data_IF_616603773180
#
_entry.id   IF_616603773180
#
_cell.length_a   1.000
_cell.length_b   1.000
_cell.length_c   1.000
_cell.angle_alpha   90.00
_cell.angle_beta   90.00
_cell.angle_gamma   90.00
#
_symmetry.space_group_name_H-M   'P 1'
#
loop_
_entity.id
_entity.type
_entity.pdbx_description
1 polymer ?
#
# COMPACT_ATOMS: atom_id res chain seq x y z
N UNK A 1 4.77 -1.85 48.25
CA UNK A 1 4.22 -1.02 47.56
C UNK A 1 3.49 -1.65 46.24
N UNK A 2 2.59 -1.50 46.11
CA UNK A 2 2.23 -2.10 44.69
C UNK A 2 2.86 -1.06 43.56
N UNK A 3 3.03 -1.91 42.45
CA UNK A 3 3.48 -0.34 41.20
C UNK A 3 1.89 -0.55 40.57
N UNK A 4 2.33 0.73 40.18
CA UNK A 4 0.48 1.52 39.23
C UNK A 4 0.35 0.48 38.20
N UNK A 5 -0.63 -0.14 37.78
CA UNK A 5 -1.20 -0.76 36.81
C UNK A 5 -1.49 0.15 35.67
N UNK A 6 -0.92 0.47 34.59
CA UNK A 6 -0.52 1.30 33.63
C UNK A 6 -1.78 0.53 32.68
N UNK A 7 -2.78 1.23 32.92
CA UNK A 7 -4.27 1.46 32.44
C UNK A 7 -3.99 2.10 31.17
N UNK A 8 -3.45 0.89 29.92
CA UNK A 8 -3.86 1.40 28.73
C UNK A 8 -4.64 1.84 28.16
N UNK A 9 -5.33 3.08 28.11
CA UNK A 9 -6.65 3.20 27.60
C UNK A 9 -6.67 3.03 26.16
N UNK A 10 -7.63 2.11 25.65
CA UNK A 10 -7.85 1.39 24.57
C UNK A 10 -8.08 2.95 23.37
N UNK A 11 -7.77 3.52 22.97
CA UNK A 11 -7.55 4.60 21.72
C UNK A 11 -8.65 3.90 20.98
N UNK A 12 -9.87 4.25 21.00
CA UNK A 12 -10.87 4.47 19.92
C UNK A 12 -10.35 4.40 18.95
N UNK A 13 -10.93 3.37 17.96
CA UNK A 13 -10.75 3.22 16.51
C UNK A 13 -10.90 4.24 15.36
N UNK A 14 -10.45 5.11 15.03
CA UNK A 14 -10.03 6.00 14.42
C UNK A 14 -10.99 5.26 12.87
N UNK A 15 -12.10 6.45 12.32
CA UNK A 15 -12.51 5.68 11.00
C UNK A 15 -11.44 4.99 9.70
N UNK A 16 -10.58 6.34 9.83
CA UNK A 16 -8.69 5.57 8.96
C UNK A 16 -8.72 3.78 9.32
N UNK A 17 -8.63 3.58 10.55
CA UNK A 17 -9.18 2.09 10.89
C UNK A 17 -9.86 0.88 10.15
N UNK A 18 -10.93 1.86 9.44
CA UNK A 18 -11.72 0.77 8.68
C UNK A 18 -12.01 1.21 7.46
N UNK A 19 -11.02 1.93 6.74
CA UNK A 19 -10.48 1.96 5.25
C UNK A 19 -9.39 1.65 4.78
N UNK A 20 -8.89 0.41 4.64
CA UNK A 20 -7.33 -0.02 3.97
C UNK A 20 -6.61 1.30 3.20
N UNK A 21 -5.36 1.21 3.15
CA UNK A 21 -4.54 2.46 2.85
C UNK A 21 -4.56 2.58 1.32
N UNK A 22 -4.57 1.32 0.59
CA UNK A 22 -5.08 1.44 -0.68
C UNK A 22 -5.84 1.98 -1.48
N UNK A 23 -6.90 1.42 -0.69
CA UNK A 23 -8.28 2.36 -1.30
C UNK A 23 -8.39 3.70 -0.98
N UNK A 24 -7.87 4.62 0.76
CA UNK A 24 -7.98 5.87 0.82
C UNK A 24 -6.40 6.41 -0.20
N UNK A 25 -5.62 5.82 -0.48
CA UNK A 25 -4.30 6.13 -1.42
C UNK A 25 -4.54 6.51 -2.43
N UNK A 26 -5.77 5.50 -3.49
CA UNK A 26 -6.03 5.68 -4.97
C UNK A 26 -7.31 6.47 -5.10
N UNK A 27 -8.05 6.99 -4.20
CA UNK A 27 -9.04 8.05 -3.85
C UNK A 27 -8.11 9.12 -3.96
N UNK A 28 -6.96 9.30 -3.14
CA UNK A 28 -6.69 10.68 -2.84
C UNK A 28 -5.60 10.93 -4.00
N UNK A 29 -5.20 9.99 -4.73
CA UNK A 29 -4.60 10.41 -6.14
C UNK A 29 -5.53 10.48 -7.35
N UNK A 30 -6.82 9.88 -7.24
CA UNK A 30 -7.73 10.18 -8.08
C UNK A 30 -8.48 11.43 -8.42
N UNK A 31 -8.21 12.28 -7.23
CA UNK A 31 -8.89 13.28 -6.84
C UNK A 31 -7.97 14.52 -6.99
N UNK A 32 -6.23 14.02 -7.04
CA UNK A 32 -5.11 15.05 -7.25
C UNK A 32 -5.03 15.54 -5.69
N UNK A 33 -5.10 14.85 -4.72
CA UNK A 33 -4.76 15.62 -3.94
C UNK A 33 -3.14 15.28 -3.30
N UNK A 34 -2.58 16.31 -3.51
CA UNK A 34 -0.95 16.23 -3.12
C UNK A 34 -0.74 16.26 -1.63
N UNK A 35 -0.19 15.37 -1.24
CA UNK A 35 0.35 15.19 0.03
C UNK A 35 1.38 14.27 0.07
N UNK A 36 1.75 14.18 1.06
CA UNK A 36 2.92 13.19 1.79
C UNK A 36 2.47 12.21 2.63
N UNK A 37 2.24 10.51 2.47
CA UNK A 37 1.51 9.65 2.72
C UNK A 37 2.69 9.55 4.04
N UNK A 38 2.14 9.05 5.35
CA UNK A 38 2.63 8.67 6.48
C UNK A 38 1.93 7.68 6.90
N UNK A 39 2.90 7.44 8.19
CA UNK A 39 2.04 6.09 9.48
C UNK A 39 1.14 6.43 9.75
N UNK A 40 0.48 7.92 9.35
CA UNK A 40 -1.02 8.33 10.10
C UNK A 40 -1.84 7.91 9.21
N UNK A 41 -1.18 7.43 7.81
CA UNK A 41 -2.42 7.13 6.18
C UNK A 41 -2.79 5.84 6.10
N UNK A 42 -1.77 4.57 7.55
CA UNK A 42 -2.10 3.21 7.54
C UNK A 42 -2.76 3.03 8.45
N UNK A 43 -3.70 1.80 8.55
CA UNK A 43 -4.28 1.00 9.68
C UNK A 43 -3.49 0.63 10.91
N UNK A 44 -3.59 0.09 11.76
CA UNK A 44 -3.07 -0.57 12.69
C UNK A 44 -2.31 -1.74 12.59
N UNK A 45 -3.28 -2.27 11.69
CA UNK A 45 -3.15 -3.71 11.42
C UNK A 45 -1.75 -3.77 10.00
N UNK A 46 -1.81 -2.83 9.19
CA UNK A 46 -1.27 -2.53 8.02
C UNK A 46 0.07 -1.94 8.46
N UNK A 47 0.36 -0.98 9.25
CA UNK A 47 1.28 -0.52 10.29
C UNK A 47 2.24 -1.49 11.35
N UNK A 48 1.77 -2.78 11.89
CA UNK A 48 1.88 -3.55 12.23
C UNK A 48 2.46 -4.63 11.79
N UNK A 49 1.86 -4.91 10.47
CA UNK A 49 2.47 -5.60 9.55
C UNK A 49 3.95 -5.46 9.09
N UNK A 50 3.99 -4.21 8.42
CA UNK A 50 5.06 -3.43 7.71
C UNK A 50 6.00 -3.35 9.00
N UNK A 51 5.95 -2.83 10.54
CA UNK A 51 6.91 -2.82 11.18
C UNK A 51 7.58 -3.87 11.27
N UNK A 52 7.00 -5.32 11.33
CA UNK A 52 6.91 -7.06 11.50
C UNK A 52 8.23 -7.25 10.07
N UNK A 53 7.30 -6.81 8.81
CA UNK A 53 8.16 -7.50 7.62
C UNK A 53 9.61 -6.67 7.56
N UNK A 54 9.89 -5.28 7.68
CA UNK A 54 10.75 -4.72 7.86
C UNK A 54 12.12 -5.21 9.08
N UNK A 55 11.21 -5.50 9.98
CA UNK A 55 12.34 -6.21 11.07
C UNK A 55 12.79 -7.49 10.77
N UNK A 56 11.92 -8.16 10.39
CA UNK A 56 12.36 -9.57 9.85
C UNK A 56 13.49 -9.63 8.70
N UNK A 57 12.83 -8.72 7.52
CA UNK A 57 13.86 -8.04 6.52
C UNK A 57 15.65 -7.99 6.82
N UNK A 58 15.58 -6.98 7.51
CA UNK A 58 16.46 -6.33 8.58
C UNK A 58 17.51 -7.06 9.06
N UNK A 59 16.56 -8.17 9.85
CA UNK A 59 17.56 -8.73 10.67
C UNK A 59 17.96 -10.47 9.76
N UNK A 60 17.12 -10.96 8.51
CA UNK A 60 17.97 -11.40 7.36
C UNK A 60 19.32 -10.98 6.41
N UNK A 61 19.77 -9.72 6.99
CA UNK A 61 20.65 -9.21 6.04
C UNK A 61 22.23 -9.09 6.65
N UNK A 62 23.13 -10.27 6.46
CA UNK A 62 24.40 -10.46 6.84
C UNK A 62 24.85 -8.84 7.57
N UNK A 63 24.97 -7.72 7.04
CA UNK A 63 25.68 -6.68 6.69
C UNK A 63 24.64 -5.58 7.65
N UNK A 64 23.34 -5.60 8.10
CA UNK A 64 22.64 -5.46 8.49
C UNK A 64 22.58 -3.34 7.74
N UNK A 65 22.80 -3.40 6.69
CA UNK A 65 22.75 -2.03 5.95
C UNK A 65 22.17 -0.53 6.80
N UNK A 66 22.52 0.64 6.97
CA UNK A 66 21.25 1.39 6.95
C UNK A 66 20.27 2.00 6.07
N UNK A 67 20.59 1.45 4.60
CA UNK A 67 19.55 1.52 3.40
C UNK A 67 19.56 0.70 2.86
N UNK A 68 18.30 -0.09 2.34
CA UNK A 68 18.49 -1.03 1.47
C UNK A 68 16.49 -0.98 0.70
N UNK A 69 16.99 -2.15 -0.37
CA UNK A 69 15.47 -2.04 -0.91
C UNK A 69 14.57 -2.91 -0.33
N UNK A 70 13.08 -2.54 -0.25
CA UNK A 70 12.30 -3.76 0.06
C UNK A 70 11.38 -3.99 -0.70
N UNK A 71 11.03 -5.18 -1.23
CA UNK A 71 9.97 -5.33 -1.95
C UNK A 71 8.95 -6.86 -1.24
N UNK A 72 7.93 -5.84 -1.78
CA UNK A 72 6.57 -6.71 -0.81
C UNK A 72 6.12 -8.09 -1.91
N UNK A 73 6.37 -7.68 -2.79
CA UNK A 73 6.12 -9.28 -3.95
C UNK A 73 7.18 -10.52 -3.98
N UNK A 74 8.23 -10.14 -2.92
CA UNK A 74 9.19 -11.42 -2.73
C UNK A 74 8.35 -11.88 -1.25
N UNK A 75 7.13 -11.37 -0.98
CA UNK A 75 6.74 -11.71 0.21
C UNK A 75 5.70 -13.14 -0.22
N UNK A 76 5.52 -13.65 0.42
CA UNK A 76 4.87 -15.24 0.06
C UNK A 76 3.81 -15.24 1.41
N UNK A 77 2.61 -15.28 1.57
CA UNK A 77 1.67 -15.35 2.80
C UNK A 77 2.14 -16.89 3.09
N UNK A 78 1.46 -17.18 4.65
CA UNK A 78 1.70 -18.39 5.02
C UNK A 78 1.35 -19.55 3.89
N UNK A 79 0.62 -19.44 2.90
CA UNK A 79 0.17 -20.03 1.68
C UNK A 79 1.22 -20.30 0.59
N UNK A 80 1.90 -19.41 0.73
CA UNK A 80 2.91 -19.46 -0.33
C UNK A 80 2.53 -18.45 -1.75
N UNK A 81 1.31 -17.96 -1.61
CA UNK A 81 0.94 -16.97 -2.73
C UNK A 81 1.38 -15.74 -2.59
N UNK A 82 1.89 -14.79 -3.80
CA UNK A 82 2.28 -13.85 -3.66
C UNK A 82 0.59 -12.51 -3.58
N UNK A 83 1.21 -11.51 -2.60
CA UNK A 83 -0.43 -10.94 -2.09
C UNK A 83 -0.59 -10.30 -3.47
N UNK A 84 0.10 -9.80 -4.09
CA UNK A 84 0.01 -9.06 -5.69
C UNK A 84 -0.79 -10.04 -6.43
N UNK A 85 -0.31 -10.74 -6.58
CA UNK A 85 -1.08 -12.18 -7.79
C UNK A 85 -2.47 -12.37 -7.12
N UNK A 86 -2.55 -12.56 -5.69
CA UNK A 86 -3.86 -12.72 -5.22
C UNK A 86 -4.78 -11.09 -5.26
N UNK A 87 -4.30 -10.00 -5.33
CA UNK A 87 -5.07 -8.97 -5.42
C UNK A 87 -5.52 -9.23 -7.43
N UNK A 88 -4.62 -9.40 -7.79
CA UNK A 88 -4.94 -9.33 -9.26
C UNK A 88 -5.81 -10.50 -9.66
N UNK A 89 -5.49 -11.49 -8.62
CA UNK A 89 -6.30 -12.92 -9.50
C UNK A 89 -7.77 -12.95 -8.98
N UNK A 90 -8.23 -12.01 -8.74
CA UNK A 90 -9.53 -11.17 -7.74
C UNK A 90 -11.06 -11.38 -8.96
N UNK A 91 -11.34 -12.59 -9.33
CA UNK A 91 -12.41 -12.68 -10.18
C UNK A 91 -13.83 -11.65 -10.11
N UNK A 92 -14.03 -10.85 -8.70
CA UNK A 92 -15.19 -9.92 -8.29
C UNK A 92 -14.39 -9.01 -7.75
N UNK A 93 -15.54 -7.81 -8.19
CA UNK A 93 -15.66 -6.67 -7.28
C UNK A 93 -15.32 -6.89 -5.68
N UNK A 94 -16.25 -7.94 -5.38
CA UNK A 94 -16.62 -8.10 -3.40
C UNK A 94 -14.87 -8.87 -3.12
N UNK A 95 -14.40 -9.95 -4.09
CA UNK A 95 -13.42 -10.59 -3.72
C UNK A 95 -12.03 -9.47 -3.56
N UNK A 96 -11.81 -8.46 -4.36
CA UNK A 96 -10.90 -7.16 -4.33
C UNK A 96 -11.46 -6.60 -3.43
N UNK A 97 -12.40 -5.99 -2.74
CA UNK A 97 -12.62 -5.53 -1.60
C UNK A 97 -12.26 -5.92 -0.65
N UNK A 98 -12.50 -7.59 -0.44
CA UNK A 98 -11.53 -8.14 0.52
C UNK A 98 -10.77 -8.70 0.62
N UNK A 99 -9.59 -8.67 -0.27
CA UNK A 99 -8.51 -8.66 -0.52
C UNK A 99 -7.86 -7.41 -0.05
N UNK A 100 -8.33 -5.75 0.14
CA UNK A 100 -8.00 -5.02 0.55
C UNK A 100 -7.93 -4.77 1.87
N UNK A 101 -8.26 -5.85 2.42
CA UNK A 101 -8.49 -5.52 4.09
C UNK A 101 -7.30 -6.25 3.80
N UNK A 102 -7.10 -7.34 3.88
CA UNK A 102 -5.43 -8.00 4.35
C UNK A 102 -4.67 -6.87 3.79
N UNK A 103 -3.67 -7.05 5.02
CA UNK A 103 -2.72 -5.83 5.46
C UNK A 103 -1.39 -6.22 4.12
N UNK A 104 -1.53 -7.44 4.35
CA UNK A 104 0.32 -7.69 3.03
C UNK A 104 -0.55 -7.38 1.44
N UNK A 105 -1.34 -7.37 1.16
CA UNK A 105 -2.43 -6.95 0.12
C UNK A 105 -2.43 -5.63 0.02
N UNK A 106 -2.88 -5.39 1.02
CA UNK A 106 -2.96 -4.00 0.84
C UNK A 106 -1.81 -2.94 0.54
N UNK A 107 -1.04 -3.10 1.68
CA UNK A 107 0.55 -2.80 1.41
C UNK A 107 1.41 -3.35 -0.11
N UNK A 108 1.16 -4.15 -0.86
CA UNK A 108 1.64 -4.97 -2.12
C UNK A 108 1.06 -4.03 -2.67
N UNK A 109 -0.28 -3.71 -2.96
CA UNK A 109 -0.34 -2.65 -3.67
C UNK A 109 -0.51 -0.93 -3.81
N UNK A 110 -0.15 -0.69 -2.59
CA UNK A 110 0.63 0.76 -2.15
C UNK A 110 1.74 1.43 -2.01
N UNK A 111 3.14 0.34 -2.09
CA UNK A 111 4.21 0.44 -1.58
C UNK A 111 4.83 -0.67 -2.42
N UNK A 112 4.43 -1.91 -2.87
CA UNK A 112 5.20 -2.59 -3.58
C UNK A 112 6.41 -2.73 -3.24
N UNK A 113 7.83 -2.01 -3.90
CA UNK A 113 9.07 -2.26 -4.13
C UNK A 113 9.11 -0.41 -3.37
N UNK A 114 9.73 -0.11 -1.76
CA UNK A 114 10.36 1.20 -1.43
C UNK A 114 11.68 0.20 -0.50
N UNK A 115 12.10 1.86 -0.74
CA UNK A 115 13.23 2.33 0.11
C UNK A 115 13.17 1.89 1.87
N UNK A 116 14.42 1.48 2.65
CA UNK A 116 14.21 1.23 3.87
C UNK A 116 15.78 2.20 3.90
N UNK A 117 15.65 2.94 5.48
CA UNK A 117 16.48 3.68 6.11
C UNK A 117 16.58 4.06 7.47
N UNK A 118 17.57 4.08 8.07
CA UNK A 118 17.95 4.52 9.09
C UNK A 118 18.22 5.83 9.33
N UNK A 119 17.47 6.22 10.29
CA UNK A 119 17.44 7.47 11.26
C UNK A 119 18.97 7.80 11.90
N UNK A 120 19.11 8.72 12.38
CA UNK A 120 20.10 9.57 13.47
C UNK A 120 19.92 8.55 14.95
N UNK A 121 18.75 8.18 14.76
CA UNK A 121 18.15 7.84 16.44
C UNK A 121 17.60 6.44 16.16
N UNK A 122 18.44 5.88 15.21
CA UNK A 122 17.79 4.66 14.80
C UNK A 122 16.46 4.03 14.12
N UNK A 123 15.51 4.70 14.68
CA UNK A 123 14.36 4.36 13.67
C UNK A 123 14.28 4.33 12.07
N UNK A 124 13.80 3.12 11.79
CA UNK A 124 13.79 2.82 10.64
C UNK A 124 12.44 3.80 9.57
N UNK A 125 13.09 3.97 8.51
CA UNK A 125 12.41 4.79 7.87
C UNK A 125 11.57 4.47 6.58
N UNK A 126 10.27 4.09 6.00
CA UNK A 126 10.11 3.40 4.69
C UNK A 126 9.78 4.42 3.77
N UNK A 127 10.74 4.67 2.54
CA UNK A 127 10.44 5.94 1.37
C UNK A 127 10.09 5.27 0.05
N UNK A 128 8.59 5.93 -0.72
CA UNK A 128 8.82 5.48 -1.63
C UNK A 128 7.63 6.72 -2.78
N UNK A 129 7.37 6.63 -3.66
CA UNK A 129 6.63 7.49 -4.20
C UNK A 129 5.27 6.47 -4.55
N UNK A 130 3.93 6.91 -3.76
CA UNK A 130 2.69 6.34 -4.59
C UNK A 130 2.59 6.75 -6.24
N UNK A 131 2.68 5.94 -6.82
CA UNK A 131 1.57 6.50 -7.80
C UNK A 131 1.04 5.13 -8.49
N UNK A 132 -0.49 5.39 -8.85
CA UNK A 132 -1.41 4.21 -9.23
C UNK A 132 -1.23 4.38 -11.00
N UNK A 133 -0.44 4.66 -11.85
CA UNK A 133 0.03 4.87 -12.67
C UNK A 133 0.28 3.62 -13.62
N UNK A 134 0.08 2.70 -13.58
CA UNK A 134 0.36 1.12 -13.85
C UNK A 134 -0.25 1.08 -15.28
N UNK A 135 -1.27 1.61 -15.94
CA UNK A 135 -2.28 1.29 -16.87
C UNK A 135 -2.29 2.97 -17.97
N UNK A 136 -1.72 3.83 -17.19
CA UNK A 136 -1.56 5.11 -18.74
C UNK A 136 -1.29 5.34 -19.22
N UNK A 137 0.06 4.60 -19.71
CA UNK A 137 0.14 3.97 -21.46
C UNK A 137 -1.06 3.09 -21.95
N UNK A 138 -1.61 2.59 -21.34
CA UNK A 138 -2.59 1.78 -22.29
C UNK A 138 -3.88 2.65 -22.19
N UNK A 139 -3.94 3.57 -21.33
CA UNK A 139 -5.16 4.81 -21.42
C UNK A 139 -5.13 5.68 -22.32
N UNK A 140 -3.65 6.20 -22.20
CA UNK A 140 -3.89 7.39 -22.81
C UNK A 140 -4.21 7.83 -24.42
N UNK A 141 -4.30 7.22 -24.99
CA UNK A 141 -4.95 6.82 -26.17
C UNK A 141 -6.57 6.54 -26.70
N UNK A 142 -6.93 5.82 -25.01
CA UNK A 142 -8.49 5.78 -25.45
C UNK A 142 -9.17 7.22 -25.14
N UNK A 143 -10.21 7.07 -26.07
CA UNK A 143 -11.06 7.44 -25.62
C UNK A 143 -12.42 7.93 -24.45
N UNK A 144 -12.95 8.56 -23.81
CA UNK A 144 -13.85 8.45 -22.51
C UNK A 144 -14.76 7.31 -22.83
N UNK A 145 -15.54 7.38 -23.75
CA UNK A 145 -16.34 6.19 -24.38
C UNK A 145 -15.65 4.76 -24.53
N UNK A 146 -14.35 4.45 -25.02
CA UNK A 146 -13.28 3.33 -25.10
C UNK A 146 -13.37 2.72 -23.53
N UNK A 147 -12.60 4.18 -22.33
CA UNK A 147 -12.48 3.42 -21.10
C UNK A 147 -13.71 3.37 -20.66
N UNK A 148 -14.87 3.80 -20.60
CA UNK A 148 -16.04 3.14 -19.71
C UNK A 148 -16.46 1.64 -20.26
N UNK A 149 -16.03 1.42 -21.99
CA UNK A 149 -16.38 0.11 -22.41
C UNK A 149 -15.82 -0.32 -21.79
N UNK A 150 -13.88 -0.49 -21.51
CA UNK A 150 -13.41 -1.30 -21.08
C UNK A 150 -13.48 -1.45 -19.61
N UNK A 151 -14.14 -0.55 -19.18
CA UNK A 151 -14.37 -0.47 -18.00
C UNK A 151 -15.61 -1.46 -17.41
N UNK A 152 -16.62 -1.56 -18.18
CA UNK A 152 -17.52 -2.69 -18.13
C UNK A 152 -16.86 -3.66 -18.70
N UNK A 153 -16.15 -4.44 -19.49
CA UNK A 153 -15.96 -5.50 -20.21
C UNK A 153 -15.02 -6.01 -19.01
N UNK A 154 -14.12 -5.61 -18.19
CA UNK A 154 -13.04 -6.08 -17.07
C UNK A 154 -14.00 -6.15 -16.30
N UNK A 155 -15.37 -5.81 -15.91
CA UNK A 155 -15.66 -5.85 -14.75
C UNK A 155 -16.77 -7.53 -14.95
N UNK A 156 -17.13 -6.98 -16.06
CA UNK A 156 -18.16 -8.77 -16.58
C UNK A 156 -17.33 -9.73 -17.10
N UNK A 157 -16.16 -9.54 -16.87
CA UNK A 157 -15.23 -10.63 -17.42
C UNK A 157 -14.53 -11.14 -16.07
N UNK A 158 -14.96 -10.77 -14.63
CA UNK A 158 -14.34 -11.18 -13.97
C UNK A 158 -12.75 -10.50 -13.57
N UNK A 159 -12.90 -9.05 -13.57
CA UNK A 159 -11.55 -8.54 -13.80
C UNK A 159 -11.58 -7.10 -13.03
N UNK A 160 -11.99 -6.91 -11.64
CA UNK A 160 -12.03 -5.75 -11.09
C UNK A 160 -10.97 -4.89 -11.02
N UNK A 161 -9.84 -5.30 -10.63
CA UNK A 161 -8.45 -4.90 -10.59
C UNK A 161 -8.17 -4.37 -12.40
N UNK A 162 -7.94 -4.78 -13.15
CA UNK A 162 -8.04 -4.14 -14.48
C UNK A 162 -9.15 -2.52 -14.55
N UNK A 163 -10.41 -2.86 -14.01
CA UNK A 163 -10.97 -1.57 -14.21
C UNK A 163 -10.66 -0.65 -13.82
N UNK A 164 -10.10 -0.80 -12.21
CA UNK A 164 -10.01 -0.02 -11.41
C UNK A 164 -8.14 0.70 -12.27
N UNK A 165 -7.72 0.09 -13.21
CA UNK A 165 -6.61 0.75 -13.63
C UNK A 165 -6.98 1.23 -14.69
N UNK A 166 -7.85 1.17 -15.51
CA UNK A 166 -8.25 2.24 -16.10
C UNK A 166 -8.82 3.34 -15.75
N UNK A 167 -9.56 3.31 -15.02
CA UNK A 167 -9.98 4.47 -14.07
C UNK A 167 -9.21 5.27 -13.67
N UNK A 168 -8.45 5.04 -13.16
CA UNK A 168 -7.40 5.74 -12.38
C UNK A 168 -5.78 6.34 -13.71
N UNK A 169 -5.97 5.45 -14.80
CA UNK A 169 -5.47 6.00 -16.01
C UNK A 169 -5.74 7.01 -16.88
N UNK A 170 -7.43 7.05 -16.38
CA UNK A 170 -8.48 7.92 -17.43
C UNK A 170 -8.58 9.02 -16.81
N UNK A 171 -9.01 8.77 -15.78
CA UNK A 171 -10.12 10.02 -14.88
C UNK A 171 -9.15 10.31 -14.00
N UNK A 172 -7.81 9.63 -13.37
CA UNK A 172 -7.08 10.07 -12.63
C UNK A 172 -6.23 11.53 -12.67
N UNK A 173 -5.91 12.48 -11.80
CA UNK A 173 -5.58 13.53 -12.56
C UNK A 173 -3.98 13.93 -11.75
N UNK A 174 -3.35 12.55 -11.98
CA UNK A 174 -1.77 12.31 -12.11
C UNK A 174 -1.46 12.30 -13.92
N UNK A 175 -1.05 13.44 -13.97
CA UNK A 175 -0.21 13.89 -15.30
C UNK A 175 1.01 12.51 -15.00
N UNK A 176 1.19 11.38 -16.54
CA UNK A 176 2.27 10.64 -16.66
C UNK A 176 3.88 11.60 -16.12
N UNK A 177 4.06 12.37 -16.37
CA UNK A 177 5.03 12.90 -15.84
C UNK A 177 5.10 13.64 -14.42
N UNK A 178 4.22 13.61 -13.62
CA UNK A 178 3.65 13.57 -12.14
C UNK A 178 4.23 12.97 -11.47
N UNK A 179 5.68 13.68 -10.64
CA UNK A 179 6.26 12.28 -9.87
C UNK A 179 4.95 12.05 -8.65
N UNK A 180 4.86 10.64 -8.44
CA UNK A 180 3.48 10.20 -7.72
C UNK A 180 3.65 11.10 -6.25
N UNK A 181 2.86 11.22 -5.22
CA UNK A 181 2.65 11.31 -3.81
C UNK A 181 3.79 10.81 -3.22
N UNK A 182 4.61 11.32 -2.46
CA UNK A 182 5.81 11.09 -1.80
C UNK A 182 5.12 10.26 -0.36
N UNK A 183 5.89 9.42 -0.44
CA UNK A 183 5.83 8.22 1.01
C UNK A 183 6.78 8.40 2.21
N UNK A 184 6.31 8.72 3.18
CA UNK A 184 7.50 8.53 4.34
C UNK A 184 7.28 7.86 5.78
N UNK A 185 7.34 6.83 5.32
CA UNK A 185 6.19 6.19 7.38
C UNK A 185 7.43 5.96 7.74
N UNK A 186 7.35 6.54 9.15
CA UNK A 186 8.15 6.46 10.37
C UNK A 186 7.35 4.80 10.74
N UNK A 187 8.67 4.17 11.44
CA UNK A 187 8.35 2.74 11.89
C UNK A 187 8.70 2.51 13.32
N UNK A 188 10.03 3.47 13.44
CA UNK A 188 10.15 3.22 15.04
C UNK A 188 11.20 3.26 14.72
N UNK A 189 12.46 2.31 16.67
CA UNK A 189 13.17 1.35 16.20
C UNK A 189 12.47 -0.13 16.28
N UNK A 190 13.01 -0.47 15.47
CA UNK A 190 12.62 -1.83 15.17
C UNK A 190 13.52 -2.86 15.60
N UNK A 191 14.62 -2.92 16.22
CA UNK A 191 15.55 -3.74 16.57
C UNK A 191 14.97 -4.52 18.21
N UNK A 192 14.12 -4.37 18.58
CA UNK A 192 13.28 -5.32 20.05
C UNK A 192 11.95 -5.57 19.24
N UNK A 193 11.90 -5.50 18.37
CA UNK A 193 10.29 -6.11 17.45
C UNK A 193 10.48 -7.34 16.89
#
# INVERSE_FOLDING_TARGET
MPLPIRKTGKKGRRIKDFIPSNARWFLADLLGIDKTFTEDDLTQDELGWLKEFVSKKYASQEDRPDTYAANLYDTYDSKGVDPLARVKGTDSLLGLIKESYDPASSLATTLGQFGVSKDDKGNFIATDNYDFNWFSEMTENMTTADALKGIFQQLKGGNPYKAMGIIAGKLGTSEYEKAGNPVRINLGNLLNY
#
